data_IF_219400484199
#
_entry.id   IF_219400484199
#
_cell.length_a   1.000
_cell.length_b   1.000
_cell.length_c   1.000
_cell.angle_alpha   90.00
_cell.angle_beta   90.00
_cell.angle_gamma   90.00
#
_symmetry.space_group_name_H-M   'P 1'
#
loop_
_entity.id
_entity.type
_entity.pdbx_description
1 polymer ?
#
# COMPACT_ATOMS: atom_id res chain seq x y z
N UNK A 1 -11.45 13.84 10.93
CA UNK A 1 -11.07 14.38 10.15
C UNK A 1 -10.49 14.16 8.83
N UNK A 2 -11.16 14.28 8.06
CA UNK A 2 -10.83 14.25 6.12
C UNK A 2 -10.27 15.33 5.80
N UNK A 3 -9.68 14.62 4.53
CA UNK A 3 -9.25 15.86 3.47
C UNK A 3 -8.97 15.33 2.40
N UNK A 4 -9.72 16.22 1.50
CA UNK A 4 -9.07 15.78 0.01
C UNK A 4 -8.29 17.21 -0.63
N UNK A 5 -7.16 16.74 -1.72
CA UNK A 5 -5.90 17.58 -1.99
C UNK A 5 -5.55 17.22 -3.26
N UNK A 6 -5.81 18.21 -4.08
CA UNK A 6 -4.77 18.04 -5.48
C UNK A 6 -3.39 18.92 -5.49
N UNK A 7 -2.74 18.47 -6.65
CA UNK A 7 -1.54 18.52 -6.67
C UNK A 7 -1.29 18.69 -8.15
N UNK A 8 -1.05 19.94 -9.03
CA UNK A 8 -1.16 19.77 -10.45
C UNK A 8 0.28 20.28 -10.70
N UNK A 9 1.26 19.57 -11.22
CA UNK A 9 2.50 19.99 -11.65
C UNK A 9 2.75 20.33 -13.07
N UNK A 10 3.19 21.20 -13.30
CA UNK A 10 3.43 21.29 -14.76
C UNK A 10 5.14 21.87 -14.97
N UNK A 11 5.26 21.02 -16.34
CA UNK A 11 6.94 21.19 -16.29
C UNK A 11 8.05 21.50 -17.65
N UNK A 12 8.95 22.17 -17.65
CA UNK A 12 9.85 22.36 -19.19
C UNK A 12 9.70 21.03 -20.09
N UNK A 13 9.66 21.18 -21.20
CA UNK A 13 9.50 19.97 -22.07
C UNK A 13 10.95 19.12 -22.03
N UNK A 14 11.14 17.98 -22.33
CA UNK A 14 12.36 17.12 -22.42
C UNK A 14 12.58 16.82 -21.29
N UNK A 15 12.54 16.49 -19.83
CA UNK A 15 12.93 15.71 -19.31
C UNK A 15 11.90 14.30 -19.33
N UNK A 16 12.09 13.43 -19.19
CA UNK A 16 11.48 11.86 -19.27
C UNK A 16 10.36 11.71 -18.09
N UNK A 17 9.54 12.55 -17.91
CA UNK A 17 8.33 12.65 -17.10
C UNK A 17 7.14 13.52 -17.94
N UNK A 18 5.82 13.47 -17.69
CA UNK A 18 4.98 14.09 -18.26
C UNK A 18 5.17 15.64 -18.09
N UNK A 19 4.57 16.26 -19.42
CA UNK A 19 4.64 17.69 -19.44
C UNK A 19 3.64 18.53 -18.49
N UNK A 20 2.28 17.52 -17.61
CA UNK A 20 1.47 17.92 -16.83
C UNK A 20 0.99 17.06 -16.09
N UNK A 21 0.97 16.95 -14.77
CA UNK A 21 0.51 16.05 -13.97
C UNK A 21 -0.69 16.73 -12.93
N UNK A 22 -1.93 15.77 -12.71
CA UNK A 22 -2.52 15.90 -12.12
C UNK A 22 -2.77 14.89 -10.81
N UNK A 23 -2.63 15.23 -9.70
CA UNK A 23 -2.84 14.03 -8.26
C UNK A 23 -3.53 14.62 -7.34
N UNK A 24 -4.76 13.60 -7.40
CA UNK A 24 -5.56 13.69 -5.96
C UNK A 24 -5.35 12.81 -5.26
N UNK A 25 -5.50 13.34 -3.82
CA UNK A 25 -5.02 12.61 -2.51
C UNK A 25 -6.38 12.68 -1.83
N UNK A 26 -6.88 11.41 -1.17
CA UNK A 26 -7.83 11.52 -0.20
C UNK A 26 -6.93 11.38 1.15
N UNK A 27 -7.32 12.26 2.34
CA UNK A 27 -6.36 11.51 3.74
C UNK A 27 -4.89 11.52 3.27
N UNK A 28 -4.32 11.84 2.13
CA UNK A 28 -2.91 11.67 1.46
C UNK A 28 -2.97 10.22 0.98
N UNK A 29 -3.75 9.47 0.77
CA UNK A 29 -3.89 8.77 -0.39
C UNK A 29 -4.22 8.49 -1.45
N UNK A 30 -3.24 8.58 -2.40
CA UNK A 30 -3.44 8.85 -3.91
C UNK A 30 -5.22 8.28 -4.42
N UNK A 31 -6.08 8.74 -4.61
CA UNK A 31 -7.27 8.25 -4.95
C UNK A 31 -7.27 8.82 -6.50
N UNK A 32 -6.84 9.42 -7.17
CA UNK A 32 -6.61 9.99 -8.19
C UNK A 32 -5.90 10.48 -9.38
N UNK A 33 -5.83 10.02 -10.40
CA UNK A 33 -4.35 10.61 -10.91
C UNK A 33 -4.89 10.83 -12.79
N UNK A 34 -4.07 11.80 -13.30
CA UNK A 34 -3.70 12.44 -15.02
C UNK A 34 -2.29 12.39 -15.35
N UNK A 35 -2.32 12.65 -16.37
CA UNK A 35 -0.63 13.14 -17.04
C UNK A 35 -1.01 13.44 -18.37
N UNK A 36 0.06 14.17 -19.01
CA UNK A 36 -0.10 14.58 -20.56
C UNK A 36 0.17 13.47 -21.46
N UNK A 37 0.72 12.13 -21.35
CA UNK A 37 0.95 11.30 -21.94
C UNK A 37 0.06 10.32 -21.89
N UNK A 38 -1.39 9.93 -20.86
CA UNK A 38 -1.88 9.07 -20.60
C UNK A 38 -3.08 9.63 -21.34
N UNK A 39 -3.34 10.96 -20.76
CA UNK A 39 -4.90 11.91 -21.48
C UNK A 39 -5.69 11.44 -20.88
N UNK A 40 -5.57 10.89 -19.80
CA UNK A 40 -7.24 9.88 -19.28
C UNK A 40 -7.02 10.21 -17.63
N UNK A 41 -8.30 10.45 -17.06
CA UNK A 41 -8.34 10.44 -15.26
C UNK A 41 -8.70 8.77 -15.24
N UNK A 42 -7.54 8.45 -14.28
CA UNK A 42 -7.26 7.54 -13.85
C UNK A 42 -7.66 6.93 -12.35
N UNK A 43 -8.76 6.11 -11.85
CA UNK A 43 -8.86 5.57 -10.62
C UNK A 43 -7.40 5.09 -9.88
N UNK A 44 -6.94 5.02 -8.32
CA UNK A 44 -5.95 4.59 -8.57
C UNK A 44 -6.32 3.98 -6.84
N UNK A 45 -7.74 3.86 -6.34
CA UNK A 45 -8.08 2.85 -5.57
C UNK A 45 -9.52 1.92 -5.88
N UNK A 46 -9.69 0.66 -5.29
CA UNK A 46 -10.85 0.28 -5.68
C UNK A 46 -11.90 1.09 -5.91
N UNK A 47 -12.26 1.99 -3.98
CA UNK A 47 -13.47 2.08 -3.65
C UNK A 47 -13.94 3.46 -4.95
N UNK A 48 -12.90 4.15 -5.06
CA UNK A 48 -13.17 5.29 -6.00
C UNK A 48 -14.24 5.31 -7.28
N UNK A 49 -13.88 3.59 -7.47
CA UNK A 49 -14.50 3.70 -8.96
C UNK A 49 -16.53 3.22 -8.89
N UNK A 50 -16.46 3.13 -7.21
CA UNK A 50 -18.11 3.16 -7.53
C UNK A 50 -18.62 4.67 -7.53
N UNK A 51 -18.26 5.58 -7.89
CA UNK A 51 -18.45 6.64 -8.32
C UNK A 51 -19.63 6.45 -9.76
N UNK A 52 -19.10 5.75 -10.72
CA UNK A 52 -19.67 5.02 -11.72
C UNK A 52 -20.70 4.89 -11.85
N UNK A 53 -21.29 4.37 -10.90
CA UNK A 53 -22.86 3.86 -10.32
C UNK A 53 -23.51 5.20 -10.08
N UNK A 54 -23.18 6.04 -9.41
CA UNK A 54 -23.64 7.61 -9.30
C UNK A 54 -23.89 8.43 -10.42
N UNK A 55 -22.18 8.09 -11.20
CA UNK A 55 -22.47 9.25 -12.30
C UNK A 55 -21.47 8.60 -13.21
N UNK A 56 -22.32 7.97 -14.50
CA UNK A 56 -21.52 6.89 -15.78
C UNK A 56 -20.49 8.05 -16.14
N UNK A 57 -20.87 9.71 -16.25
CA UNK A 57 -20.07 10.40 -17.32
C UNK A 57 -18.97 10.51 -16.45
N UNK A 58 -18.68 10.50 -14.97
CA UNK A 58 -17.60 11.33 -14.24
C UNK A 58 -16.32 11.30 -14.98
N UNK A 59 -15.59 9.85 -15.06
CA UNK A 59 -14.49 10.11 -15.70
C UNK A 59 -14.02 10.65 -17.06
N UNK A 60 -15.58 10.69 -17.70
CA UNK A 60 -14.85 11.39 -19.22
C UNK A 60 -14.99 13.01 -18.98
N UNK A 61 -15.91 13.38 -18.33
CA UNK A 61 -16.10 14.68 -17.47
C UNK A 61 -14.82 15.10 -17.17
N UNK A 62 -14.25 14.49 -16.50
CA UNK A 62 -12.73 14.86 -15.33
C UNK A 62 -11.83 15.14 -16.55
N UNK A 63 -11.55 13.66 -17.68
CA UNK A 63 -10.62 13.65 -17.97
C UNK A 63 -10.59 14.73 -19.15
N UNK A 64 -11.87 15.33 -19.26
CA UNK A 64 -11.87 16.48 -20.70
C UNK A 64 -11.23 17.45 -19.64
N UNK A 65 -11.58 18.13 -19.05
CA UNK A 65 -11.20 18.92 -17.58
C UNK A 65 -9.76 19.13 -17.61
N UNK A 66 -8.62 17.92 -17.10
CA UNK A 66 -7.75 17.60 -17.05
C UNK A 66 -7.30 18.37 -18.38
N UNK A 67 -7.28 17.90 -19.53
CA UNK A 67 -7.03 18.26 -21.38
C UNK A 67 -7.25 19.58 -21.42
N UNK A 68 -8.14 20.43 -20.91
CA UNK A 68 -8.32 21.71 -20.72
C UNK A 68 -7.67 22.43 -19.75
N UNK A 69 -6.87 21.82 -19.04
CA UNK A 69 -6.10 22.54 -17.74
C UNK A 69 -4.86 22.33 -18.41
N UNK A 70 -4.50 20.98 -19.28
CA UNK A 70 -3.07 21.15 -19.27
C UNK A 70 -3.12 21.88 -20.81
N UNK A 71 -3.64 22.42 -21.78
CA UNK A 71 -3.10 23.29 -22.36
C UNK A 71 -3.70 25.21 -22.10
N UNK A 72 -4.50 24.95 -20.94
CA UNK A 72 -4.04 26.22 -20.53
C UNK A 72 -2.37 26.23 -19.81
N UNK A 73 -1.87 24.98 -18.65
CA UNK A 73 -0.90 25.36 -18.40
C UNK A 73 0.92 24.85 -19.39
N UNK A 74 0.27 24.54 -20.35
CA UNK A 74 1.72 24.76 -21.48
C UNK A 74 1.17 25.77 -22.18
N UNK A 75 0.39 26.52 -22.04
CA UNK A 75 0.31 27.95 -22.44
C UNK A 75 1.23 28.52 -21.05
N UNK A 76 0.84 28.73 -20.27
CA UNK A 76 1.58 29.30 -18.91
C UNK A 76 3.03 28.84 -19.10
N UNK A 77 3.61 27.79 -19.40
CA UNK A 77 4.97 26.84 -19.39
C UNK A 77 5.60 27.72 -20.84
N UNK A 78 4.70 28.16 -22.03
CA UNK A 78 5.74 28.77 -23.14
C UNK A 78 5.92 30.24 -22.85
N UNK A 79 5.10 30.73 -21.64
CA UNK A 79 5.97 32.62 -21.50
C UNK A 79 6.64 32.00 -20.11
N UNK A 80 6.86 31.25 -19.37
CA UNK A 80 7.64 31.08 -18.34
C UNK A 80 9.35 30.72 -19.28
N UNK A 81 9.08 29.74 -20.21
CA UNK A 81 10.01 29.47 -20.90
C UNK A 81 10.88 30.26 -22.00
N UNK A 82 10.40 31.79 -21.84
CA UNK A 82 10.86 32.87 -23.12
C UNK A 82 12.32 33.22 -21.58
N UNK A 83 12.69 32.91 -20.65
CA UNK A 83 13.90 33.19 -20.17
C UNK A 83 14.84 31.69 -19.87
N UNK A 84 15.37 31.74 -21.00
CA UNK A 84 16.41 30.06 -20.92
C UNK A 84 16.83 29.44 -19.73
N UNK A 85 15.78 28.48 -19.40
CA UNK A 85 15.91 27.58 -18.16
C UNK A 85 14.76 26.65 -18.02
N UNK A 86 14.65 25.71 -17.33
CA UNK A 86 14.01 24.45 -16.89
C UNK A 86 13.14 25.29 -15.69
N UNK A 87 11.76 25.64 -15.87
CA UNK A 87 10.47 25.97 -14.96
C UNK A 87 9.86 24.62 -14.61
N UNK A 88 9.14 24.89 -13.59
CA UNK A 88 8.01 23.96 -12.85
C UNK A 88 7.01 25.05 -12.04
N UNK A 89 5.63 24.48 -12.37
CA UNK A 89 4.91 25.30 -11.82
C UNK A 89 4.31 24.20 -10.87
N UNK A 90 3.75 24.32 -10.22
CA UNK A 90 2.74 23.47 -8.82
C UNK A 90 1.70 24.67 -8.53
N UNK A 91 0.51 23.53 -8.28
CA UNK A 91 -0.41 24.19 -8.19
C UNK A 91 -1.34 23.46 -6.92
N UNK A 92 -1.37 23.80 -5.43
CA UNK A 92 -1.94 22.80 -4.81
C UNK A 92 -3.05 23.27 -3.95
N UNK A 93 -4.32 22.76 -4.36
CA UNK A 93 -5.87 22.97 -3.62
C UNK A 93 -6.78 21.90 -2.91
N UNK A 94 -7.31 22.00 -1.98
CA UNK A 94 -7.82 21.26 -1.33
C UNK A 94 -9.15 21.79 -0.22
N UNK A 95 -9.20 20.54 0.38
CA UNK A 95 -9.97 21.35 1.62
C UNK A 95 -10.34 20.14 2.91
N UNK A 96 -11.18 20.42 4.07
CA UNK A 96 -11.48 19.80 5.06
C UNK A 96 -12.17 19.92 5.81
N UNK A 97 -13.38 18.48 6.07
CA UNK A 97 -13.80 18.32 7.00
C UNK A 97 -13.72 17.71 8.30
N UNK A 98 -13.23 19.13 9.20
CA UNK A 98 -13.26 19.02 11.09
C UNK A 98 -14.86 18.53 11.64
N UNK A 99 -14.64 17.59 12.18
CA UNK A 99 -15.93 17.03 13.37
C UNK A 99 -16.37 18.76 14.45
N UNK A 100 -15.70 19.90 14.25
CA UNK A 100 -16.04 21.24 14.98
C UNK A 100 -17.55 21.65 14.07
N UNK A 101 -18.02 22.02 14.29
CA UNK A 101 -19.26 22.75 14.12
C UNK A 101 -18.32 24.42 13.55
N UNK A 102 -17.38 24.49 13.33
CA UNK A 102 -17.10 26.14 13.12
C UNK A 102 -15.76 25.79 11.66
N UNK A 103 -16.80 26.03 10.35
CA UNK A 103 -15.69 26.81 9.16
C UNK A 103 -14.85 28.08 9.92
N UNK A 104 -13.74 27.61 9.62
CA UNK A 104 -13.13 28.85 10.36
C UNK A 104 -13.06 29.66 8.80
N UNK A 105 -14.16 30.63 8.00
CA UNK A 105 -13.69 30.98 6.42
C UNK A 105 -12.73 31.72 6.65
N UNK A 106 -11.61 31.16 6.40
CA UNK A 106 -10.07 31.94 6.26
C UNK A 106 -9.92 32.66 5.04
N UNK A 107 -9.67 34.15 5.31
CA UNK A 107 -10.04 35.20 4.40
C UNK A 107 -9.30 35.12 3.20
N UNK A 108 -9.55 34.48 2.22
CA UNK A 108 -9.54 34.60 0.77
C UNK A 108 -10.29 35.43 0.33
N UNK A 109 -9.75 36.72 0.45
CA UNK A 109 -10.30 37.94 -0.54
C UNK A 109 -9.46 38.11 -1.74
N UNK A 110 -9.59 36.87 -2.73
CA UNK A 110 -9.29 37.48 -4.36
C UNK A 110 -10.64 38.21 -5.29
N UNK A 111 -9.60 38.88 -6.05
CA UNK A 111 -10.47 40.02 -6.73
C UNK A 111 -10.54 39.29 -8.26
N UNK A 112 -12.04 39.17 -8.39
CA UNK A 112 -12.26 39.26 -10.01
C UNK A 112 -12.71 37.92 -10.22
N UNK A 113 -13.69 37.68 -11.22
CA UNK A 113 -14.50 36.23 -11.87
C UNK A 113 -13.83 35.28 -11.42
N UNK A 114 -12.29 35.06 -11.43
CA UNK A 114 -11.53 33.81 -11.06
C UNK A 114 -11.35 33.55 -10.07
N UNK A 115 -11.49 34.52 -9.02
CA UNK A 115 -11.66 34.52 -7.74
C UNK A 115 -12.69 33.49 -7.19
N UNK A 116 -14.06 34.09 -7.51
CA UNK A 116 -15.36 33.59 -7.15
C UNK A 116 -15.29 32.46 -7.60
N UNK A 117 -15.38 31.58 -8.82
CA UNK A 117 -14.86 30.63 -9.08
C UNK A 117 -13.90 29.78 -8.13
N UNK A 118 -13.00 29.74 -7.60
CA UNK A 118 -11.84 29.17 -6.97
C UNK A 118 -13.06 29.02 -5.52
N UNK A 119 -13.18 29.91 -5.26
CA UNK A 119 -14.24 30.17 -3.93
C UNK A 119 -15.18 29.24 -3.69
N UNK A 120 -15.86 29.06 -4.77
CA UNK A 120 -17.34 28.16 -4.71
C UNK A 120 -16.96 26.80 -5.04
N UNK A 121 -15.93 26.69 -5.87
CA UNK A 121 -15.01 25.43 -5.52
C UNK A 121 -14.60 25.09 -4.45
N UNK A 122 -13.48 25.54 -4.16
CA UNK A 122 -13.34 25.11 -2.60
C UNK A 122 -14.47 25.01 -0.92
N UNK A 123 -15.23 25.84 -1.26
CA UNK A 123 -16.34 26.10 -0.21
C UNK A 123 -17.40 25.00 -0.49
N UNK A 124 -17.90 24.66 -1.36
CA UNK A 124 -19.23 23.63 -2.10
C UNK A 124 -18.45 22.37 -2.80
N UNK A 125 -17.84 22.58 -4.06
CA UNK A 125 -17.89 21.20 -4.80
C UNK A 125 -16.48 20.67 -4.31
N UNK A 126 -15.45 21.03 -3.76
CA UNK A 126 -14.38 20.32 -3.00
C UNK A 126 -15.16 19.12 -1.48
N UNK A 127 -15.73 20.25 -0.95
CA UNK A 127 -16.66 19.23 -0.13
C UNK A 127 -17.45 18.67 -0.21
N UNK A 128 -18.40 18.52 -1.43
CA UNK A 128 -19.18 17.46 -1.98
C UNK A 128 -18.42 16.43 -2.48
N UNK A 129 -17.56 16.57 -3.04
CA UNK A 129 -16.41 15.52 -3.64
C UNK A 129 -15.67 14.73 -2.02
N UNK A 130 -15.16 15.62 -1.37
CA UNK A 130 -14.72 14.94 -0.06
C UNK A 130 -15.90 13.82 0.58
N UNK A 131 -17.56 14.42 0.70
CA UNK A 131 -17.90 13.54 1.45
C UNK A 131 -18.54 12.22 0.73
N UNK A 132 -18.86 12.14 -0.62
CA UNK A 132 -18.70 11.05 -1.56
C UNK A 132 -17.45 10.61 -1.19
N UNK A 133 -16.32 10.63 -1.58
CA UNK A 133 -15.25 9.73 -1.72
C UNK A 133 -15.12 9.18 0.10
N UNK A 134 -15.37 10.10 0.88
CA UNK A 134 -15.43 9.27 2.36
C UNK A 134 -16.54 8.39 2.64
N UNK A 135 -17.61 8.59 1.66
CA UNK A 135 -18.81 7.71 1.74
C UNK A 135 -18.57 5.73 1.08
N UNK A 136 -17.85 6.24 -0.14
CA UNK A 136 -17.66 5.11 -0.77
C UNK A 136 -16.26 4.13 -0.18
N UNK A 137 -15.42 5.03 0.33
CA UNK A 137 -14.77 4.74 1.27
C UNK A 137 -14.72 3.86 2.62
N UNK A 138 -15.68 4.24 3.21
CA UNK A 138 -16.21 3.68 4.72
C UNK A 138 -15.84 2.43 4.92
N UNK A 139 -16.21 1.43 4.05
CA UNK A 139 -15.40 -0.27 4.05
C UNK A 139 -13.94 -0.16 4.03
N UNK A 140 -13.45 0.46 3.45
CA UNK A 140 -11.97 0.02 3.02
C UNK A 140 -11.25 0.74 4.09
N UNK A 141 -11.69 2.22 4.56
CA UNK A 141 -10.85 2.69 5.34
C UNK A 141 -10.72 2.58 6.76
N UNK A 142 -12.16 1.06 6.83
CA UNK A 142 -12.12 0.67 8.32
C UNK A 142 -11.11 -0.77 8.22
N UNK A 143 -10.75 -0.88 7.41
CA UNK A 143 -9.76 -2.12 6.92
C UNK A 143 -7.92 -1.40 7.27
N UNK A 144 -7.68 -1.61 8.27
CA UNK A 144 -5.89 -0.94 9.00
C UNK A 144 -5.24 -2.60 9.04
N UNK A 145 -4.17 -2.48 8.53
CA UNK A 145 -3.46 -3.65 8.31
C UNK A 145 -2.23 -3.03 8.72
N UNK A 146 -1.14 -3.82 9.90
CA UNK A 146 -0.08 -3.11 10.40
C UNK A 146 1.00 -3.25 9.95
N UNK A 147 1.86 -2.37 9.45
CA UNK A 147 3.40 -3.00 8.86
C UNK A 147 4.01 -4.12 9.60
N UNK A 148 4.76 -4.93 9.01
CA UNK A 148 5.84 -5.93 9.70
C UNK A 148 7.15 -5.35 9.00
N UNK A 149 8.13 -4.65 10.39
CA UNK A 149 9.40 -4.11 9.64
C UNK A 149 10.61 -4.27 10.37
N UNK A 150 11.35 -3.70 9.77
CA UNK A 150 12.55 -4.87 9.80
C UNK A 150 14.31 -3.96 9.52
N UNK A 151 14.74 -4.05 10.32
CA UNK A 151 16.29 -2.80 9.74
C UNK A 151 17.45 -4.42 9.48
N UNK A 152 17.48 -3.44 8.39
CA UNK A 152 18.57 -4.53 7.77
C UNK A 152 20.21 -3.59 7.78
N UNK A 153 21.50 -3.66 7.77
CA UNK A 153 22.96 -3.48 7.24
C UNK A 153 23.09 -3.88 6.50
N UNK A 154 23.62 -3.32 5.24
CA UNK A 154 24.30 -3.91 4.55
C UNK A 154 25.55 -3.27 4.91
N UNK A 155 26.58 -4.33 4.56
CA UNK A 155 27.93 -4.09 4.66
C UNK A 155 28.73 -4.17 3.22
N UNK A 156 29.93 -3.05 3.47
CA UNK A 156 30.68 -2.42 2.26
C UNK A 156 30.06 -2.40 0.69
N UNK A 157 30.59 -1.33 -0.23
CA UNK A 157 31.66 -0.32 -0.06
C UNK A 157 31.59 0.73 0.45
N UNK A 158 29.91 0.57 0.69
CA UNK A 158 29.35 1.90 1.35
C UNK A 158 28.24 1.10 2.39
N UNK A 159 28.32 1.38 3.55
CA UNK A 159 27.40 0.60 4.81
C UNK A 159 26.25 1.24 5.10
N UNK A 160 25.31 0.74 4.53
CA UNK A 160 23.82 1.15 4.20
C UNK A 160 22.88 0.83 5.31
N UNK A 161 22.44 1.79 6.01
CA UNK A 161 20.87 0.84 6.93
C UNK A 161 19.74 1.10 6.28
N UNK A 162 19.07 -0.13 6.08
CA UNK A 162 17.87 0.11 5.47
C UNK A 162 16.38 -0.09 6.50
N UNK A 163 15.64 0.47 7.15
CA UNK A 163 14.65 0.35 7.14
C UNK A 163 13.62 0.45 6.44
N UNK A 164 12.80 -1.02 6.55
CA UNK A 164 12.26 -1.86 5.75
C UNK A 164 10.75 -2.23 6.28
N UNK A 165 9.57 -1.42 6.18
CA UNK A 165 8.00 -2.02 6.49
C UNK A 165 7.68 -2.47 5.23
N UNK A 166 6.51 -3.59 5.48
CA UNK A 166 5.85 -4.46 4.30
C UNK A 166 4.50 -4.70 4.89
N UNK A 167 3.62 -5.24 4.28
CA UNK A 167 2.57 -5.75 4.39
C UNK A 167 1.27 -5.05 5.53
N UNK A 168 1.62 -3.72 5.40
CA UNK A 168 0.65 -2.50 5.53
C UNK A 168 -0.23 -2.01 4.53
N UNK A 169 -1.43 -1.98 5.19
CA UNK A 169 -2.66 -1.22 4.46
C UNK A 169 -3.21 0.02 5.60
N UNK A 170 -3.54 1.40 5.05
CA UNK A 170 -3.44 1.76 4.00
C UNK A 170 -2.01 1.85 3.34
N UNK A 171 -1.79 2.55 2.06
CA UNK A 171 -0.22 2.60 1.72
C UNK A 171 0.84 3.81 2.28
N UNK A 172 -0.17 4.69 2.73
CA UNK A 172 0.38 5.54 3.65
C UNK A 172 1.61 5.52 5.03
N UNK A 173 2.58 5.37 4.74
CA UNK A 173 3.21 5.25 5.38
C UNK A 173 4.46 5.86 5.70
N UNK A 174 4.88 6.50 7.27
CA UNK A 174 5.71 7.57 7.10
C UNK A 174 6.86 6.70 8.27
N UNK A 175 8.40 6.83 7.52
CA UNK A 175 9.35 6.42 7.95
C UNK A 175 10.38 7.47 8.44
N UNK A 176 10.98 7.94 9.55
CA UNK A 176 12.30 8.60 9.83
C UNK A 176 13.34 7.81 10.52
N UNK A 177 14.35 8.57 10.18
CA UNK A 177 15.39 8.04 11.05
C UNK A 177 15.68 9.12 12.08
N UNK A 178 15.79 8.86 13.33
CA UNK A 178 16.26 9.83 14.77
C UNK A 178 17.81 9.46 15.03
N UNK A 179 18.36 10.32 15.28
CA UNK A 179 19.90 10.11 15.54
C UNK A 179 20.08 10.86 17.37
N UNK A 180 20.18 9.76 18.56
CA UNK A 180 20.26 10.39 19.50
C UNK A 180 18.46 11.03 20.01
N UNK A 181 17.68 10.86 19.36
CA UNK A 181 16.01 11.30 19.43
C UNK A 181 15.53 12.28 18.52
N UNK A 182 16.99 12.88 17.77
CA UNK A 182 17.01 14.57 16.88
C UNK A 182 16.51 13.68 15.04
N UNK A 183 15.43 14.43 14.53
CA UNK A 183 15.12 13.65 13.20
C UNK A 183 16.17 14.32 12.25
N UNK A 184 16.57 13.25 11.18
CA UNK A 184 17.66 13.27 10.13
C UNK A 184 16.81 13.10 9.01
N UNK A 185 17.31 13.52 7.62
CA UNK A 185 16.64 14.02 6.51
C UNK A 185 16.96 12.51 5.85
N UNK A 186 15.94 12.24 5.35
CA UNK A 186 15.94 10.20 4.22
C UNK A 186 16.04 10.91 2.71
N UNK A 187 16.40 10.02 2.25
CA UNK A 187 16.47 10.00 0.38
C UNK A 187 15.51 9.04 0.14
N UNK A 188 14.31 9.74 -0.43
CA UNK A 188 12.88 8.92 -1.55
C UNK A 188 12.30 7.07 -0.88
N UNK A 189 11.17 7.74 -1.07
CA UNK A 189 9.76 6.11 -1.12
C UNK A 189 10.10 5.48 -2.29
N UNK A 190 9.90 4.60 -2.29
CA UNK A 190 10.38 3.61 -3.41
C UNK A 190 8.52 3.55 -4.40
N UNK A 191 9.00 4.02 -5.46
CA UNK A 191 7.31 4.04 -6.23
C UNK A 191 7.18 2.81 -6.58
N UNK A 192 6.84 1.68 -6.12
CA UNK A 192 6.41 0.09 -6.91
C UNK A 192 5.48 -0.14 -7.11
N UNK A 193 4.45 0.20 -5.90
CA UNK A 193 2.73 0.11 -6.22
C UNK A 193 2.66 -1.15 -5.21
N UNK A 194 3.40 -1.73 -4.32
CA UNK A 194 3.42 -2.76 -3.57
C UNK A 194 3.65 -2.21 -2.31
N UNK A 195 2.90 -2.86 -1.45
CA UNK A 195 2.50 -2.33 0.25
C UNK A 195 4.20 -2.52 1.01
N UNK A 196 4.90 -1.97 0.30
CA UNK A 196 6.42 -2.17 0.71
C UNK A 196 7.24 -0.95 1.09
N UNK A 197 7.69 0.00 1.70
CA UNK A 197 8.57 0.86 1.53
C UNK A 197 9.82 0.65 2.71
N UNK A 198 10.83 1.50 1.85
CA UNK A 198 12.30 1.29 2.02
C UNK A 198 12.80 2.95 2.42
N UNK A 199 13.20 3.22 3.65
CA UNK A 199 14.07 4.26 4.01
C UNK A 199 15.47 3.89 3.75
N UNK A 200 16.43 4.66 3.35
CA UNK A 200 17.98 4.34 3.31
C UNK A 200 18.89 5.17 4.13
N UNK A 201 19.46 5.11 5.36
CA UNK A 201 20.25 5.94 6.11
C UNK A 201 21.92 5.31 5.73
N UNK A 202 22.80 6.37 4.98
CA UNK A 202 23.87 6.65 4.76
C UNK A 202 24.56 7.61 5.99
N UNK A 203 25.36 6.31 6.31
CA UNK A 203 25.93 6.79 7.92
C UNK A 203 27.30 6.06 8.20
N UNK A 204 28.42 6.62 8.26
CA UNK A 204 30.03 5.63 8.35
C UNK A 204 29.47 4.77 9.46
N UNK A 205 30.55 4.16 9.99
CA UNK A 205 30.54 3.09 10.80
C UNK A 205 30.61 3.01 12.04
N UNK A 206 31.49 4.46 12.15
CA UNK A 206 32.17 4.43 13.54
C UNK A 206 31.06 5.74 13.70
N UNK A 207 30.42 6.55 13.46
CA UNK A 207 29.49 7.36 13.75
C UNK A 207 28.12 6.53 14.24
N UNK A 208 27.79 5.35 13.29
CA UNK A 208 27.00 4.57 13.70
C UNK A 208 27.07 3.26 15.22
N UNK A 209 28.41 3.46 15.16
CA UNK A 209 28.76 3.32 16.99
C UNK A 209 28.55 3.94 17.83
N UNK A 210 29.01 5.05 17.53
CA UNK A 210 28.79 6.46 18.37
C UNK A 210 27.76 7.06 18.89
N UNK A 211 26.76 6.71 18.45
CA UNK A 211 25.28 7.64 18.24
C UNK A 211 24.11 6.00 18.36
N UNK A 212 22.94 6.99 19.18
CA UNK A 212 22.18 5.58 18.92
C UNK A 212 21.16 6.34 17.55
N UNK A 213 20.92 5.03 16.71
CA UNK A 213 20.25 5.36 15.34
C UNK A 213 18.69 4.97 15.54
N UNK A 214 17.79 5.26 15.47
CA UNK A 214 16.42 3.95 15.21
C UNK A 214 15.50 4.80 14.35
N UNK A 215 15.02 3.80 13.20
CA UNK A 215 13.98 4.19 12.48
C UNK A 215 12.80 3.76 13.32
N UNK A 216 12.10 5.11 12.98
CA UNK A 216 10.28 5.29 13.65
C UNK A 216 9.38 5.35 12.39
N UNK A 217 8.69 4.05 12.27
CA UNK A 217 7.27 4.31 11.77
C UNK A 217 6.20 4.41 12.29
N UNK A 218 5.58 5.52 11.33
CA UNK A 218 4.20 6.10 11.29
C UNK A 218 2.90 5.51 10.69
N UNK A 219 2.24 4.75 11.19
CA UNK A 219 0.91 4.22 10.03
C UNK A 219 -0.43 4.32 10.55
N UNK A 220 -1.77 4.72 10.03
CA UNK A 220 -2.85 4.73 10.80
C UNK A 220 -3.55 3.33 11.22
N UNK A 221 -2.67 2.60 11.16
CA UNK A 221 -3.52 1.12 11.69
C UNK A 221 -2.70 0.74 13.50
N UNK A 222 -1.88 2.07 13.73
CA UNK A 222 -0.72 1.57 15.10
C UNK A 222 -1.46 3.00 15.61
N UNK A 223 -1.68 2.10 17.48
CA UNK A 223 -2.02 2.97 18.67
C UNK A 223 -0.75 4.12 18.70
N UNK A 224 0.31 3.41 18.45
CA UNK A 224 2.00 3.83 18.99
C UNK A 224 2.64 3.68 17.88
N UNK A 225 3.24 4.84 17.38
CA UNK A 225 4.35 4.71 16.37
C UNK A 225 5.54 3.16 16.61
N UNK A 226 5.91 2.60 15.13
CA UNK A 226 6.31 1.39 15.91
C UNK A 226 8.63 2.05 15.86
N UNK A 227 9.24 1.72 16.64
CA UNK A 227 10.29 2.21 16.97
C UNK A 227 11.43 0.85 17.02
N UNK A 228 12.30 0.70 15.85
CA UNK A 228 13.21 -0.21 15.88
C UNK A 228 14.55 0.44 15.73
N UNK A 229 15.82 0.12 17.08
CA UNK A 229 17.16 0.03 16.61
C UNK A 229 17.74 -0.31 16.24
N UNK A 230 18.76 0.62 15.63
CA UNK A 230 19.70 -0.05 14.89
C UNK A 230 20.77 -0.92 15.54
N UNK A 231 20.78 -1.52 15.35
CA UNK A 231 22.30 -2.65 15.85
C UNK A 231 23.32 -2.54 15.71
N UNK A 232 24.26 -2.31 17.13
CA UNK A 232 25.62 -1.44 16.93
C UNK A 232 26.47 -2.55 16.34
N UNK A 233 27.32 -2.56 15.14
CA UNK A 233 27.87 -4.11 14.75
C UNK A 233 29.18 -4.36 15.64
N UNK A 234 28.60 -5.05 17.00
CA UNK A 234 29.41 -5.19 17.49
C UNK A 234 29.36 -6.79 18.59
N UNK A 235 28.72 -7.68 18.08
CA UNK A 235 28.30 -8.78 18.79
C UNK A 235 28.69 -10.03 17.39
N UNK A 236 29.36 -10.26 17.72
CA UNK A 236 30.12 -11.80 16.92
C UNK A 236 30.42 -12.25 18.73
N UNK A 237 30.35 -11.67 19.62
CA UNK A 237 30.27 -12.32 20.96
C UNK A 237 29.39 -14.24 20.51
N UNK A 238 29.98 -15.01 20.59
CA UNK A 238 29.85 -16.30 20.48
C UNK A 238 28.58 -16.70 21.16
N UNK A 239 27.44 -15.97 20.95
CA UNK A 239 25.87 -17.13 21.67
C UNK A 239 26.15 -18.55 20.97
N UNK A 240 26.01 -19.62 21.50
CA UNK A 240 25.89 -20.77 21.39
C UNK A 240 24.16 -21.33 20.71
N UNK A 241 23.61 -20.89 20.03
CA UNK A 241 22.21 -20.74 19.66
C UNK A 241 22.30 -22.08 18.26
N UNK A 242 23.46 -23.04 18.85
CA UNK A 242 23.11 -24.14 18.02
C UNK A 242 22.48 -25.49 18.44
N UNK A 243 21.84 -25.00 19.63
CA UNK A 243 21.76 -26.00 20.50
C UNK A 243 19.10 -26.36 20.16
N UNK A 244 19.16 -25.23 19.70
CA UNK A 244 17.07 -25.26 19.57
C UNK A 244 17.40 -25.88 18.38
N UNK A 245 17.88 -25.89 17.17
CA UNK A 245 17.26 -25.98 15.82
C UNK A 245 17.78 -27.83 15.84
N UNK A 246 18.70 -28.23 16.52
CA UNK A 246 18.93 -29.25 16.91
C UNK A 246 18.10 -30.18 17.30
N UNK A 247 17.46 -29.97 18.44
CA UNK A 247 16.57 -30.47 18.87
C UNK A 247 14.94 -30.65 18.66
N UNK A 248 14.69 -29.14 17.76
CA UNK A 248 13.37 -29.02 17.33
C UNK A 248 13.71 -30.53 15.60
N UNK A 249 14.82 -30.73 14.87
CA UNK A 249 15.45 -31.84 14.22
C UNK A 249 14.87 -32.56 14.14
N UNK A 250 15.73 -33.13 15.80
CA UNK A 250 15.84 -34.73 16.68
C UNK A 250 14.13 -34.92 17.23
N UNK A 251 13.38 -33.79 17.51
CA UNK A 251 11.76 -34.29 17.58
C UNK A 251 11.30 -34.62 16.43
N UNK A 252 11.09 -33.81 15.41
CA UNK A 252 10.55 -33.85 14.32
C UNK A 252 11.26 -35.58 13.59
N UNK A 253 12.20 -35.91 13.71
CA UNK A 253 13.10 -37.04 13.32
C UNK A 253 11.99 -38.51 14.02
N UNK A 254 12.58 -38.71 15.19
CA UNK A 254 11.83 -39.79 16.32
C UNK A 254 10.26 -39.43 16.17
N UNK A 255 9.73 -38.42 15.74
CA UNK A 255 8.47 -38.38 15.71
C UNK A 255 7.68 -39.03 14.60
N UNK A 256 8.88 -38.70 13.48
CA UNK A 256 8.48 -39.44 12.36
C UNK A 256 8.75 -40.87 12.14
N UNK A 257 9.74 -41.22 12.98
CA UNK A 257 10.22 -42.76 13.40
C UNK A 257 8.94 -43.74 13.88
N UNK A 258 8.68 -42.78 14.83
CA UNK A 258 7.54 -43.23 15.72
C UNK A 258 6.02 -43.52 14.97
N UNK A 259 5.64 -42.66 14.04
CA UNK A 259 4.69 -42.85 13.29
C UNK A 259 4.59 -43.63 11.93
N UNK A 260 6.23 -44.08 11.34
CA UNK A 260 5.86 -44.72 10.47
C UNK A 260 6.03 -46.21 11.19
N UNK A 261 6.72 -46.65 12.34
CA UNK A 261 6.77 -47.92 12.98
C UNK A 261 5.11 -47.92 13.49
N UNK A 262 4.26 -47.21 14.12
CA UNK A 262 3.29 -47.31 14.69
C UNK A 262 2.41 -48.08 13.00
N UNK A 263 2.44 -47.61 11.75
CA UNK A 263 1.47 -47.45 10.81
C UNK A 263 2.29 -49.20 9.89
N UNK A 264 3.23 -49.29 10.30
CA UNK A 264 4.33 -50.47 9.71
C UNK A 264 3.92 -51.50 10.62
N UNK A 265 3.55 -51.21 12.21
CA UNK A 265 2.66 -52.37 13.01
C UNK A 265 1.63 -52.16 12.86
N UNK A 266 0.77 -51.45 12.36
CA UNK A 266 -0.46 -51.49 11.99
C UNK A 266 -1.01 -52.64 10.37
N UNK A 267 -0.09 -52.69 9.56
CA UNK A 267 0.07 -52.83 8.64
C UNK A 267 0.34 -54.45 8.62
N UNK A 268 1.74 -54.95 9.34
CA UNK A 268 2.02 -56.13 9.97
C UNK A 268 0.57 -56.69 10.68
N UNK A 269 -0.31 -56.29 12.33
CA UNK A 269 -1.14 -56.84 12.22
C UNK A 269 -2.45 -56.99 11.52
N UNK A 270 -2.61 -56.11 10.77
CA UNK A 270 -3.93 -56.35 9.44
C UNK A 270 -3.23 -57.84 8.39
N UNK A 271 -2.15 -57.96 8.07
CA UNK A 271 -1.77 -58.64 7.06
C UNK A 271 -2.24 -60.17 7.69
N UNK A 272 -2.25 -60.26 9.13
CA UNK A 272 -2.19 -61.89 9.76
C UNK A 272 -3.49 -62.13 10.26
N UNK A 273 -4.61 -61.68 9.77
CA UNK A 273 -5.89 -61.93 10.10
C UNK A 273 -6.57 -62.03 8.97
N UNK A 274 -6.77 -63.23 8.07
CA UNK A 274 -8.17 -63.74 6.90
C UNK A 274 -7.73 -64.40 5.95
N UNK A 275 -8.02 -66.12 5.89
CA UNK A 275 -8.37 -66.63 5.05
C UNK A 275 -9.63 -67.16 5.32
N UNK A 276 -10.50 -67.99 4.37
CA UNK A 276 -11.42 -67.71 4.52
C UNK A 276 -12.40 -68.78 5.16
N UNK A 277 -13.93 -68.60 5.67
CA UNK A 277 -15.10 -69.58 5.69
C UNK A 277 -15.74 -69.37 4.62
N UNK A 278 -16.56 -70.37 3.80
CA UNK A 278 -17.65 -69.73 2.60
C UNK A 278 -18.98 -70.86 3.54
N UNK A 279 -19.68 -69.75 3.48
CA UNK A 279 -21.82 -70.58 3.75
C UNK A 279 -22.21 -69.78 2.37
N UNK A 280 -23.34 -70.20 2.23
CA UNK A 280 -24.01 -69.85 1.38
C UNK A 280 -24.93 -68.84 2.11
N UNK A 281 -25.85 -67.81 1.46
CA UNK A 281 -27.18 -67.38 1.58
C UNK A 281 -27.90 -67.26 0.28
N UNK A 282 -29.17 -68.48 0.49
CA UNK A 282 -29.61 -67.81 -0.95
C UNK A 282 -30.47 -66.93 -1.30
N UNK A 283 -30.88 -66.36 -2.51
CA UNK A 283 -31.35 -65.53 -3.01
C UNK A 283 -33.02 -65.30 -2.36
N UNK A 284 -32.91 -63.61 -2.48
CA UNK A 284 -34.42 -63.35 -3.00
C UNK A 284 -34.56 -62.32 -4.14
N UNK A 285 -34.91 -62.53 -4.93
CA UNK A 285 -34.81 -61.99 -6.10
C UNK A 285 -35.94 -61.09 -6.06
N UNK A 286 -35.87 -59.77 -6.33
CA UNK A 286 -36.64 -58.59 -6.89
C UNK A 286 -35.72 -57.68 -8.15
N UNK A 287 -36.50 -57.70 -9.22
CA UNK A 287 -35.51 -56.80 -10.48
C UNK A 287 -35.18 -55.17 -10.35
N UNK A 288 -34.46 -54.83 -11.59
CA UNK A 288 -34.12 -53.00 -11.17
C UNK A 288 -34.80 -52.20 -12.07
N UNK A 289 -34.36 -51.17 -11.62
CA UNK A 289 -34.64 -50.58 -12.74
C UNK A 289 -34.14 -48.86 -12.74
N UNK A 290 -32.90 -49.91 -13.96
CA UNK A 290 -32.95 -48.15 -15.19
C UNK A 290 -32.15 -47.17 -15.20
N UNK A 291 -30.86 -46.41 -14.51
CA UNK A 291 -30.48 -45.01 -15.65
C UNK A 291 -31.23 -44.84 -16.67
N UNK A 292 -30.16 -43.49 -17.48
CA UNK A 292 -30.25 -42.66 -17.49
C UNK A 292 -31.77 -41.30 -17.72
N UNK A 293 -31.68 -41.54 -18.60
CA UNK A 293 -29.96 -40.46 -19.63
C UNK A 293 -29.76 -39.06 -19.45
N UNK A 294 -29.24 -37.97 -20.59
CA UNK A 294 -28.83 -36.74 -20.67
C UNK A 294 -29.80 -35.45 -21.36
N UNK A 295 -29.88 -34.49 -20.69
CA UNK A 295 -29.15 -33.34 -21.50
C UNK A 295 -28.99 -32.14 -21.50
N UNK A 296 -28.17 -30.92 -21.75
CA UNK A 296 -28.18 -29.97 -21.50
C UNK A 296 -28.37 -29.43 -23.29
N UNK A 297 -28.33 -28.04 -23.44
CA UNK A 297 -27.99 -26.89 -22.94
C UNK A 297 -28.74 -25.63 -22.86
N UNK A 298 -28.23 -24.42 -22.24
CA UNK A 298 -27.88 -23.31 -22.94
C UNK A 298 -27.48 -22.20 -22.21
#
# INVERSE_FOLDING_TARGET
>A
THSLQYFYTAVTPGINFPEFTAVGLMDGEQCVYYDSNIRKMIPKTEWIQNISADDPDYWNRETERMKDRQDIMATVMKILNQNEGNHTLQWMFGCALDNRDHFEDTELDPKGEKADYWKDYLKYNCIDHLEKFVSYSKETLKKKVPPTASVIQKHSPSPEVVCHATGFFPEIVNITWRKDGEEVRETLPNQDGSFQKRSILKVPAEELQKHNYTCVIQHSSLEEELVLEVPKGGELGGGSGGTLIGIIIGVVIVLFAVVAGLVVSKKKKMSSAEKPNEVQQNGTELQPLNTPPSDAPV
#
